data_IF_420767752797
#
_entry.id   IF_420767752797
#
_cell.length_a   1.000
_cell.length_b   1.000
_cell.length_c   1.000
_cell.angle_alpha   90.00
_cell.angle_beta   90.00
_cell.angle_gamma   90.00
#
_symmetry.space_group_name_H-M   'P 1'
#
loop_
_entity.id
_entity.type
_entity.pdbx_description
1 polymer ?
#
# COMPACT_ATOMS: atom_id res chain seq x y z
N UNK A 1 23.01 14.84 60.39
CA UNK A 1 21.86 13.95 59.36
C UNK A 1 21.23 14.31 59.01
N UNK A 2 21.04 15.58 58.17
CA UNK A 2 20.32 16.52 57.46
C UNK A 2 20.43 16.54 56.16
N UNK A 3 21.74 15.78 55.25
CA UNK A 3 21.68 16.00 54.29
C UNK A 3 21.58 14.99 52.99
N UNK A 4 20.77 14.13 53.28
CA UNK A 4 20.26 12.51 52.73
C UNK A 4 18.70 12.45 52.32
N UNK A 5 18.11 13.08 52.36
CA UNK A 5 16.72 13.26 52.55
C UNK A 5 16.13 14.20 51.07
N UNK A 6 17.34 15.34 50.47
CA UNK A 6 17.16 16.26 49.54
C UNK A 6 17.46 15.65 48.14
N UNK A 7 18.06 14.81 48.33
CA UNK A 7 18.58 13.82 46.99
C UNK A 7 17.57 12.68 46.49
N UNK A 8 16.30 12.63 47.68
CA UNK A 8 15.32 11.25 47.58
C UNK A 8 14.52 12.54 46.47
N UNK A 9 14.30 13.55 46.94
CA UNK A 9 13.35 14.71 46.31
C UNK A 9 13.61 14.78 44.81
N UNK A 10 14.94 14.78 44.51
CA UNK A 10 14.66 15.22 43.07
C UNK A 10 14.91 13.92 42.05
N UNK A 11 15.10 12.75 42.49
CA UNK A 11 15.39 11.90 42.01
C UNK A 11 14.07 11.12 41.72
N UNK A 12 12.90 11.24 42.30
CA UNK A 12 11.40 10.99 42.26
C UNK A 12 10.98 11.95 41.15
N UNK A 13 11.14 12.69 40.10
CA UNK A 13 10.04 14.42 39.77
C UNK A 13 10.53 13.60 38.35
N UNK A 14 11.32 12.92 38.49
CA UNK A 14 12.10 12.55 36.47
C UNK A 14 11.75 11.21 36.01
N UNK A 15 11.08 10.57 37.05
CA UNK A 15 10.18 9.14 36.27
C UNK A 15 8.55 9.35 35.91
N UNK A 16 7.96 10.69 36.05
CA UNK A 16 6.26 10.90 35.82
C UNK A 16 6.70 11.16 34.07
N UNK A 17 7.88 11.64 33.09
CA UNK A 17 7.55 12.22 32.09
C UNK A 17 7.92 11.13 30.85
N UNK A 18 7.48 9.72 31.40
CA UNK A 18 7.74 8.56 30.11
C UNK A 18 6.58 7.96 29.71
N UNK A 19 5.39 8.72 29.93
CA UNK A 19 4.02 7.82 29.44
C UNK A 19 3.38 8.76 28.90
N UNK A 20 3.24 8.86 27.46
CA UNK A 20 2.42 9.15 26.33
C UNK A 20 3.28 9.20 24.83
N UNK A 21 3.64 8.42 24.69
CA UNK A 21 3.96 8.58 23.28
C UNK A 21 2.62 8.80 22.35
N UNK A 22 2.09 9.26 21.87
CA UNK A 22 1.27 9.50 21.67
C UNK A 22 0.90 8.60 20.13
N UNK A 23 0.62 7.35 19.85
CA UNK A 23 0.39 6.51 18.81
C UNK A 23 0.16 7.46 17.62
N UNK A 24 0.85 7.45 16.25
CA UNK A 24 0.22 8.27 15.65
C UNK A 24 -1.49 7.12 15.00
N UNK A 25 -2.24 8.30 14.82
CA UNK A 25 -3.47 7.87 14.38
C UNK A 25 -3.73 7.17 13.53
N UNK A 26 -4.36 5.97 13.20
CA UNK A 26 -5.04 5.42 11.90
C UNK A 26 -5.53 6.67 11.24
N UNK A 27 -5.06 6.66 9.72
CA UNK A 27 -5.78 7.40 8.68
C UNK A 27 -7.37 6.68 8.45
N UNK A 28 -8.24 7.45 8.43
CA UNK A 28 -9.59 7.01 7.53
C UNK A 28 -9.59 5.83 6.88
N UNK A 29 -10.06 4.34 6.82
CA UNK A 29 -9.95 3.57 5.60
C UNK A 29 -10.64 4.18 4.22
N UNK A 30 -9.99 3.65 3.52
CA UNK A 30 -10.67 4.22 2.02
C UNK A 30 -12.37 2.94 2.05
N UNK A 31 -13.27 3.51 1.60
CA UNK A 31 -14.37 3.43 1.46
C UNK A 31 -14.09 2.68 0.25
N UNK A 32 -14.85 1.17 0.54
CA UNK A 32 -14.91 0.61 -0.63
C UNK A 32 -16.20 0.42 -1.40
N UNK A 33 -16.33 -0.25 -2.56
CA UNK A 33 -17.80 -0.38 -3.30
C UNK A 33 -17.80 -1.80 -3.79
N UNK A 34 -18.43 -2.67 -3.49
CA UNK A 34 -19.27 -3.84 -4.08
C UNK A 34 -19.06 -4.06 -5.40
N UNK A 35 -18.10 -4.60 -6.36
CA UNK A 35 -18.30 -5.24 -7.69
C UNK A 35 -18.98 -6.51 -7.61
N UNK A 36 -20.35 -6.89 -8.62
CA UNK A 36 -21.27 -7.93 -8.24
C UNK A 36 -20.15 -8.53 -9.89
N UNK A 37 -19.87 -9.80 -9.16
CA UNK A 37 -19.07 -11.01 -10.17
C UNK A 37 -20.24 -11.42 -11.54
N UNK A 38 -19.34 -12.14 -11.79
CA UNK A 38 -19.94 -12.20 -13.71
C UNK A 38 -19.22 -12.43 -14.59
N UNK A 39 -19.66 -12.86 -15.79
CA UNK A 39 -18.20 -12.98 -17.23
C UNK A 39 -18.28 -11.41 -17.44
N UNK A 40 -16.72 -11.42 -17.93
CA UNK A 40 -16.49 -10.21 -18.30
C UNK A 40 -15.54 -10.38 -19.27
N UNK A 41 -15.55 -9.61 -20.45
CA UNK A 41 -14.52 -9.66 -21.81
C UNK A 41 -12.96 -9.04 -21.34
N UNK A 42 -11.95 -9.37 -20.97
CA UNK A 42 -10.88 -8.67 -20.44
C UNK A 42 -9.89 -8.89 -21.87
N UNK A 43 -8.97 -7.72 -22.09
CA UNK A 43 -8.28 -7.76 -23.49
C UNK A 43 -9.15 -7.44 -24.30
N UNK A 44 -8.28 -6.97 -25.96
CA UNK A 44 -9.41 -6.46 -26.75
C UNK A 44 -9.88 -7.65 -28.00
N UNK A 45 -10.84 -7.17 -28.53
CA UNK A 45 -11.29 -8.13 -29.75
C UNK A 45 -10.29 -7.71 -31.28
N UNK A 46 -9.89 -6.39 -30.94
CA UNK A 46 -9.05 -6.04 -32.47
C UNK A 46 -7.56 -6.60 -32.62
N UNK A 47 -6.78 -7.37 -33.71
CA UNK A 47 -5.89 -7.79 -33.51
C UNK A 47 -5.49 -6.76 -34.13
N UNK A 48 -3.79 -6.72 -33.63
CA UNK A 48 -2.81 -5.75 -33.60
C UNK A 48 -1.97 -5.96 -34.77
N UNK A 49 -1.94 -7.13 -35.66
CA UNK A 49 -1.30 -7.73 -36.08
C UNK A 49 -0.93 -7.06 -37.59
N UNK A 50 -1.21 -5.66 -37.83
CA UNK A 50 -0.61 -4.82 -39.55
C UNK A 50 -0.17 -3.26 -38.60
N UNK A 51 1.29 -3.52 -39.64
CA UNK A 51 1.85 -2.40 -39.37
C UNK A 51 0.97 -0.73 -39.71
N UNK A 52 -0.18 -0.81 -39.49
CA UNK A 52 -0.77 0.54 -39.40
C UNK A 52 -0.63 1.06 -37.89
N UNK A 53 -0.34 0.65 -37.12
CA UNK A 53 -0.36 0.49 -35.91
C UNK A 53 0.22 2.21 -34.78
N UNK A 54 -0.65 2.89 -35.51
CA UNK A 54 -0.33 4.49 -34.34
C UNK A 54 -1.54 4.03 -32.79
N UNK A 55 -2.04 3.30 -33.15
CA UNK A 55 -3.33 3.16 -31.77
C UNK A 55 -3.18 1.93 -31.32
N UNK A 56 -2.01 0.61 -31.39
CA UNK A 56 -1.86 -0.30 -31.26
C UNK A 56 -0.77 -0.26 -29.63
N UNK A 57 -1.65 0.31 -28.61
CA UNK A 57 -0.64 0.24 -26.95
C UNK A 57 -0.27 -1.15 -26.67
N UNK A 58 0.85 -1.90 -26.92
CA UNK A 58 1.39 -2.93 -26.72
C UNK A 58 1.50 -3.76 -25.38
N UNK A 59 0.80 -2.73 -24.52
CA UNK A 59 0.55 -3.19 -23.22
C UNK A 59 -1.11 -4.01 -22.96
N UNK A 60 -1.78 -4.27 -24.25
CA UNK A 60 -3.40 -4.90 -23.79
C UNK A 60 -3.04 -6.12 -24.39
N UNK A 61 -3.72 -7.41 -23.65
CA UNK A 61 -3.67 -8.85 -24.21
C UNK A 61 -5.01 -8.83 -24.68
N UNK A 62 -4.36 -9.58 -26.25
CA UNK A 62 -5.25 -10.13 -27.03
C UNK A 62 -5.20 -11.52 -27.41
N UNK A 63 -5.93 -12.35 -27.73
CA UNK A 63 -7.37 -11.88 -28.18
C UNK A 63 -7.84 -11.73 -26.69
N UNK A 64 -9.03 -10.97 -26.54
CA UNK A 64 -9.85 -10.76 -25.68
C UNK A 64 -11.05 -11.98 -25.33
N UNK A 65 -10.46 -12.58 -23.80
CA UNK A 65 -10.91 -13.77 -23.39
C UNK A 65 -12.57 -13.31 -22.49
N UNK A 66 -13.18 -14.03 -22.21
CA UNK A 66 -14.64 -14.35 -21.31
C UNK A 66 -13.82 -15.12 -20.01
N UNK A 67 -13.84 -14.11 -18.94
CA UNK A 67 -13.53 -14.34 -17.46
C UNK A 67 -14.63 -14.41 -16.44
N UNK A 68 -14.29 -14.94 -16.09
CA UNK A 68 -15.53 -15.05 -14.89
C UNK A 68 -14.84 -15.28 -13.68
N UNK A 69 -15.39 -13.97 -12.87
CA UNK A 69 -14.68 -13.20 -11.81
C UNK A 69 -16.07 -13.32 -10.34
N UNK A 70 -16.22 -13.97 -9.26
CA UNK A 70 -16.58 -13.34 -8.37
C UNK A 70 -16.68 -12.47 -8.09
N UNK A 71 -18.05 -12.21 -6.71
CA UNK A 71 -18.20 -10.85 -6.17
C UNK A 71 -17.12 -10.48 -5.43
N UNK A 72 -16.20 -8.92 -5.43
CA UNK A 72 -15.31 -8.65 -4.60
C UNK A 72 -15.68 -7.18 -4.32
N UNK A 73 -14.81 -6.69 -3.52
CA UNK A 73 -14.60 -5.15 -2.93
C UNK A 73 -13.75 -4.87 -3.14
N UNK A 74 -13.72 -3.45 -4.03
CA UNK A 74 -12.71 -2.66 -4.50
C UNK A 74 -12.27 -1.10 -3.83
N UNK A 75 -11.52 -0.61 -3.67
CA UNK A 75 -11.52 0.81 -2.79
C UNK A 75 -11.72 1.72 -3.85
N UNK A 76 -12.80 2.44 -3.23
CA UNK A 76 -13.34 3.74 -4.20
C UNK A 76 -12.07 4.48 -5.03
N UNK A 77 -11.26 5.14 -4.46
CA UNK A 77 -9.99 6.14 -4.49
C UNK A 77 -8.64 5.10 -4.67
N UNK A 78 -7.77 5.33 -5.23
CA UNK A 78 -6.27 4.78 -4.76
C UNK A 78 -5.82 5.01 -3.23
N UNK A 79 -4.86 4.01 -2.75
CA UNK A 79 -4.73 4.42 -1.21
C UNK A 79 -3.98 5.79 -1.46
N UNK A 80 -3.87 6.50 -0.51
CA UNK A 80 -3.80 8.03 -0.52
C UNK A 80 -1.86 8.00 -0.02
N UNK A 81 -1.38 9.03 0.08
CA UNK A 81 0.33 9.20 0.76
C UNK A 81 0.59 9.03 1.99
N UNK A 82 -0.57 9.70 2.36
CA UNK A 82 -1.15 9.66 4.08
C UNK A 82 -0.78 7.87 4.60
N UNK A 83 -2.13 7.61 3.84
CA UNK A 83 -2.15 6.00 4.24
C UNK A 83 -0.70 4.79 4.29
N UNK A 84 -0.19 5.16 3.06
CA UNK A 84 1.13 4.65 2.44
C UNK A 84 2.04 5.10 4.08
N UNK A 85 1.94 6.39 4.28
CA UNK A 85 3.33 6.72 5.47
C UNK A 85 2.90 6.08 6.32
N UNK A 86 1.84 6.00 7.03
CA UNK A 86 1.75 5.47 7.96
C UNK A 86 1.38 3.76 8.09
N UNK A 87 1.49 3.04 7.15
CA UNK A 87 1.57 1.63 6.84
C UNK A 87 2.92 1.67 6.84
N UNK A 88 3.71 2.31 6.48
CA UNK A 88 5.49 1.95 6.54
C UNK A 88 5.67 2.34 8.25
N UNK A 89 5.07 3.43 8.85
CA UNK A 89 5.74 3.55 10.04
C UNK A 89 5.11 2.40 10.83
N UNK A 90 4.44 1.83 10.67
CA UNK A 90 3.86 0.49 11.48
C UNK A 90 4.88 -0.69 11.07
N UNK A 91 5.64 -0.40 10.10
CA UNK A 91 6.39 -1.87 9.62
C UNK A 91 5.37 -2.76 8.60
N UNK A 92 4.23 -2.05 8.16
CA UNK A 92 3.28 -2.83 7.66
C UNK A 92 3.79 -3.23 5.80
N UNK A 93 4.47 -1.83 5.78
CA UNK A 93 4.51 -1.44 4.48
C UNK A 93 6.11 -1.63 3.63
N UNK A 94 6.66 -2.24 2.65
CA UNK A 94 8.08 -1.61 2.54
C UNK A 94 8.23 -0.01 2.20
N UNK A 95 9.26 0.61 3.01
CA UNK A 95 9.60 1.54 2.32
C UNK A 95 10.20 1.86 1.05
N UNK A 96 10.11 3.13 0.30
CA UNK A 96 10.71 2.56 -0.88
C UNK A 96 11.94 3.59 -0.71
N UNK A 97 12.83 2.68 -0.55
CA UNK A 97 14.13 3.20 -0.56
C UNK A 97 14.39 3.73 -2.17
N UNK A 98 14.84 5.01 -2.28
CA UNK A 98 15.46 5.75 -3.20
C UNK A 98 15.32 4.84 -4.75
N UNK A 99 14.98 5.29 -5.84
CA UNK A 99 14.70 4.92 -7.10
C UNK A 99 16.16 4.80 -7.24
N UNK A 100 16.65 3.39 -7.71
CA UNK A 100 18.16 3.49 -7.79
C UNK A 100 18.47 4.00 -9.09
N UNK A 101 19.70 5.13 -9.02
CA UNK A 101 20.05 5.74 -10.16
C UNK A 101 21.25 4.69 -11.15
N UNK A 102 20.23 3.63 -11.78
CA UNK A 102 20.64 2.69 -12.45
C UNK A 102 19.40 1.60 -12.76
N UNK A 103 19.10 1.84 -14.26
CA UNK A 103 17.99 1.85 -14.06
C UNK A 103 17.09 0.36 -14.00
N UNK A 104 16.11 -0.12 -13.18
CA UNK A 104 15.73 -1.31 -12.63
C UNK A 104 14.58 -1.04 -13.42
N UNK A 105 13.98 -1.79 -14.56
CA UNK A 105 12.41 -1.82 -15.39
C UNK A 105 11.66 -2.99 -14.36
N UNK A 106 11.93 -3.42 -13.13
CA UNK A 106 11.00 -3.92 -12.38
C UNK A 106 10.31 -2.96 -11.27
N UNK A 107 9.32 -2.54 -11.77
CA UNK A 107 8.16 -1.97 -10.61
C UNK A 107 8.35 -2.85 -9.62
N UNK A 108 8.32 -1.59 -8.41
CA UNK A 108 8.34 -2.73 -6.65
C UNK A 108 7.48 -3.59 -7.09
N UNK A 109 8.02 -4.71 -6.21
CA UNK A 109 6.54 -6.09 -6.54
C UNK A 109 6.06 -5.56 -5.43
N UNK A 110 5.01 -4.51 -5.48
CA UNK A 110 4.44 -4.12 -4.41
C UNK A 110 3.16 -5.39 -3.88
N UNK A 111 3.51 -6.27 -4.15
CA UNK A 111 2.66 -7.63 -3.95
C UNK A 111 3.59 -8.56 -4.19
N UNK A 112 3.82 -9.29 -3.06
CA UNK A 112 4.12 -10.54 -2.87
C UNK A 112 2.99 -11.55 -3.56
N UNK A 113 3.21 -12.38 -4.30
CA UNK A 113 2.03 -13.08 -4.90
C UNK A 113 1.36 -13.70 -4.16
N UNK A 114 -0.22 -13.59 -4.04
CA UNK A 114 -0.99 -14.70 -3.23
C UNK A 114 -0.50 -16.04 -3.33
N UNK A 115 0.19 -16.84 -2.22
CA UNK A 115 0.22 -18.35 -2.42
C UNK A 115 -1.49 -18.61 -1.94
N UNK A 116 -1.94 -19.44 -2.75
CA UNK A 116 -2.98 -19.94 -2.32
C UNK A 116 -2.73 -20.67 -1.32
N UNK A 117 -2.94 -20.78 -0.42
CA UNK A 117 -3.49 -21.71 1.20
C UNK A 117 -4.74 -22.68 0.71
#
# INVERSE_FOLDING_TARGET
MRRRIFFLVIGSLLLAAAGCAVGIEPPDPTGMVKITGGDFRFGETQTCFNNDSNNCNDSQPWPGVTVHVKDFYLDKTEVTNFQYEYCVAKGQCPKQDTFGTGGSTSEPTLFPYYEEK
#
